data_IF_729318246608
#
_entry.id   IF_729318246608
#
_cell.length_a   1.000
_cell.length_b   1.000
_cell.length_c   1.000
_cell.angle_alpha   90.00
_cell.angle_beta   90.00
_cell.angle_gamma   90.00
#
_symmetry.space_group_name_H-M   'P 1'
#
loop_
_entity.id
_entity.type
_entity.pdbx_description
1 polymer ?
#
# COMPACT_ATOMS: atom_id res chain seq x y z
N UNK A 1 16.78 -0.56 1.29
CA UNK A 1 18.21 0.19 2.20
C UNK A 1 17.16 -0.62 3.81
N UNK A 2 18.06 -1.49 4.65
CA UNK A 2 17.34 -1.85 5.45
C UNK A 2 17.72 -1.14 7.13
N UNK A 3 17.06 -0.72 7.69
CA UNK A 3 17.47 -0.33 9.52
C UNK A 3 17.71 -1.10 9.97
N UNK A 4 18.91 -0.61 11.36
CA UNK A 4 19.62 -0.81 12.01
C UNK A 4 20.90 -1.93 12.19
N UNK A 5 20.85 -2.35 10.21
CA UNK A 5 22.42 -2.90 9.94
C UNK A 5 23.25 -2.17 10.00
N UNK A 6 23.68 -0.69 10.00
CA UNK A 6 24.74 -0.30 9.78
C UNK A 6 24.49 1.17 10.81
N UNK A 7 25.31 1.07 12.21
CA UNK A 7 25.22 1.62 13.20
C UNK A 7 25.53 3.04 12.92
N UNK A 8 26.41 3.89 11.74
CA UNK A 8 26.04 5.06 11.57
C UNK A 8 25.62 5.67 10.26
N UNK A 9 24.67 4.78 9.97
CA UNK A 9 23.64 5.21 8.87
C UNK A 9 22.64 6.84 9.18
N UNK A 10 23.15 7.59 8.28
CA UNK A 10 22.87 8.73 8.49
C UNK A 10 21.16 9.01 7.35
N UNK A 11 20.09 8.94 7.89
CA UNK A 11 18.83 9.51 7.03
C UNK A 11 18.52 10.85 6.86
N UNK A 12 18.40 10.88 5.77
CA UNK A 12 17.95 12.47 4.71
C UNK A 12 16.24 12.62 5.25
N UNK A 13 15.77 13.77 5.50
CA UNK A 13 14.88 14.03 5.79
C UNK A 13 14.00 15.10 4.60
N UNK A 14 12.91 14.59 4.20
CA UNK A 14 12.11 15.76 3.67
C UNK A 14 10.77 16.12 3.82
N UNK A 15 10.07 17.18 2.96
CA UNK A 15 8.95 17.65 3.19
C UNK A 15 8.14 18.59 2.40
N UNK A 16 6.95 18.43 2.29
CA UNK A 16 6.12 18.72 1.02
C UNK A 16 4.84 19.48 2.20
N UNK A 17 4.54 20.22 1.17
CA UNK A 17 2.90 20.77 1.43
C UNK A 17 1.56 20.42 1.34
N UNK A 18 1.08 19.87 1.85
CA UNK A 18 -0.27 18.94 1.18
C UNK A 18 -1.69 20.04 1.45
N UNK A 19 -2.29 20.09 0.76
CA UNK A 19 -3.52 20.30 0.18
C UNK A 19 -4.52 19.51 1.38
N UNK A 20 -5.66 20.59 2.07
CA UNK A 20 -6.79 20.03 2.64
C UNK A 20 -7.19 18.97 1.98
N UNK A 21 -8.10 17.93 2.55
CA UNK A 21 -8.72 16.56 1.89
C UNK A 21 -8.04 15.96 1.35
N UNK A 22 -6.50 15.79 1.72
CA UNK A 22 -5.27 15.34 0.96
C UNK A 22 -5.53 13.80 1.49
N UNK A 23 -4.30 12.62 1.36
CA UNK A 23 -4.95 11.01 1.61
C UNK A 23 -3.19 11.04 1.74
N UNK A 24 -2.40 10.60 3.01
CA UNK A 24 -1.36 10.01 2.60
C UNK A 24 -1.12 8.43 2.66
N UNK A 25 -0.52 7.37 2.30
CA UNK A 25 -0.71 6.59 2.53
C UNK A 25 0.73 5.46 2.61
N UNK A 26 1.03 4.76 3.69
CA UNK A 26 2.13 4.24 3.91
C UNK A 26 2.12 3.19 4.23
N UNK A 27 2.65 2.16 3.49
CA UNK A 27 2.60 1.14 3.11
C UNK A 27 3.93 -0.26 2.83
N UNK A 28 4.07 -1.24 3.46
CA UNK A 28 5.24 -2.22 3.55
C UNK A 28 5.16 -2.45 1.94
N UNK A 29 6.20 -3.33 1.72
CA UNK A 29 6.35 -4.24 0.10
C UNK A 29 5.40 -5.32 -0.04
N UNK A 30 4.94 -5.80 0.74
CA UNK A 30 3.94 -6.96 0.97
C UNK A 30 2.40 -6.27 0.61
N UNK A 31 2.08 -5.07 0.71
CA UNK A 31 1.58 -4.83 0.15
C UNK A 31 1.52 -4.34 -1.50
N UNK A 32 2.30 -4.63 -2.52
CA UNK A 32 2.94 -4.31 -4.01
C UNK A 32 3.47 -5.99 -4.42
N UNK A 33 4.73 -6.72 -3.43
CA UNK A 33 4.79 -8.64 -4.26
C UNK A 33 3.52 -8.91 -4.20
N UNK A 34 2.55 -8.77 -4.97
CA UNK A 34 1.36 -9.98 -5.04
C UNK A 34 1.17 -10.11 -6.41
N UNK A 35 1.69 -11.94 -6.58
CA UNK A 35 1.83 -11.94 -7.90
C UNK A 35 0.00 -12.74 -7.94
N UNK A 36 -0.89 -12.50 -9.40
CA UNK A 36 -1.51 -12.27 -9.47
C UNK A 36 -1.67 -14.17 -9.93
N UNK A 37 -2.99 -14.50 -10.34
CA UNK A 37 -3.46 -15.68 -10.57
C UNK A 37 -2.93 -15.85 -11.96
N UNK A 38 -3.00 -14.95 -13.06
CA UNK A 38 -2.21 -15.66 -14.26
C UNK A 38 -0.66 -15.40 -14.22
N UNK A 39 -0.11 -15.06 -13.12
CA UNK A 39 1.55 -15.46 -12.82
C UNK A 39 1.95 -13.70 -13.60
N UNK A 40 1.62 -12.68 -13.61
CA UNK A 40 1.50 -11.38 -13.39
C UNK A 40 1.81 -10.38 -12.33
N UNK A 41 2.89 -9.47 -12.04
CA UNK A 41 2.72 -9.12 -10.53
C UNK A 41 1.33 -7.94 -10.71
N UNK A 42 1.10 -7.50 -9.36
CA UNK A 42 0.25 -6.09 -9.34
C UNK A 42 1.59 -5.15 -9.56
N UNK A 43 1.09 -4.07 -9.83
CA UNK A 43 2.15 -3.04 -10.20
C UNK A 43 1.72 -1.53 -9.65
N UNK A 44 2.50 -0.50 -9.61
CA UNK A 44 2.51 0.31 -8.56
C UNK A 44 1.42 1.58 -9.44
N UNK A 45 1.36 1.53 -10.59
CA UNK A 45 0.07 1.93 -11.62
C UNK A 45 -1.35 1.51 -10.89
N UNK A 46 -1.58 0.00 -10.56
CA UNK A 46 -2.98 -0.51 -10.63
C UNK A 46 -2.95 -0.18 -9.33
N UNK A 47 -1.93 -0.29 -8.31
CA UNK A 47 -2.01 0.21 -6.56
C UNK A 47 -2.88 1.65 -6.97
N UNK A 48 -2.08 2.84 -7.31
CA UNK A 48 -2.44 4.21 -7.53
C UNK A 48 -3.87 4.46 -8.23
N UNK A 49 -4.23 2.99 -9.17
CA UNK A 49 -5.47 2.95 -9.99
C UNK A 49 -6.74 3.14 -9.06
N UNK A 50 -6.08 1.47 -8.68
CA UNK A 50 -7.07 1.35 -6.93
C UNK A 50 -7.57 2.79 -6.01
N UNK A 51 -6.32 2.86 -5.48
CA UNK A 51 -6.57 4.05 -4.59
C UNK A 51 -7.11 5.81 -4.82
N UNK A 52 -7.19 5.95 -6.41
CA UNK A 52 -8.01 6.42 -6.92
C UNK A 52 -9.56 6.21 -6.67
N UNK A 53 -9.80 5.21 -6.79
CA UNK A 53 -11.23 5.01 -6.97
C UNK A 53 -11.85 5.50 -5.66
N UNK A 54 -13.50 5.94 -5.73
CA UNK A 54 -13.89 6.09 -4.23
C UNK A 54 -14.12 4.32 -3.84
N UNK A 55 -14.07 4.55 -2.13
CA UNK A 55 -14.61 3.49 -1.66
C UNK A 55 -16.04 3.37 -1.95
N UNK A 56 -16.41 1.24 -2.34
CA UNK A 56 -17.49 1.45 -2.59
C UNK A 56 -18.75 0.75 -1.39
N UNK A 57 -19.07 0.82 -1.05
CA UNK A 57 -20.11 0.02 -0.36
C UNK A 57 -20.05 0.30 1.54
N UNK A 58 -19.31 1.41 1.81
CA UNK A 58 -19.33 1.76 3.18
C UNK A 58 -17.93 1.40 3.57
N UNK A 59 -16.88 0.74 3.10
CA UNK A 59 -15.73 -0.50 3.90
C UNK A 59 -14.78 1.33 3.41
N UNK A 60 -13.72 0.63 4.53
CA UNK A 60 -12.52 1.38 3.88
C UNK A 60 -11.91 0.94 2.68
N UNK A 61 -11.09 2.13 1.97
CA UNK A 61 -10.35 1.55 0.64
C UNK A 61 -9.05 0.69 0.83
N UNK A 62 -8.92 0.55 2.28
CA UNK A 62 -7.47 -0.15 2.79
C UNK A 62 -8.23 -1.49 3.16
N UNK A 63 -9.63 -1.82 3.46
CA UNK A 63 -10.06 -3.07 3.28
C UNK A 63 -10.48 -3.33 1.87
N UNK A 64 -11.20 -2.44 1.07
CA UNK A 64 -11.41 -3.15 0.13
C UNK A 64 -10.00 -3.59 -1.33
N UNK A 65 -9.06 -2.71 -0.46
CA UNK A 65 -7.66 -3.23 -1.12
C UNK A 65 -7.24 -4.59 -0.91
N UNK A 66 -7.38 -4.49 0.47
CA UNK A 66 -7.06 -5.71 0.88
C UNK A 66 -7.27 -7.14 0.32
N UNK A 67 -8.97 -7.12 0.66
CA UNK A 67 -9.70 -8.45 -0.26
C UNK A 67 -9.77 -8.50 -1.93
N UNK A 68 -9.71 -7.30 -2.07
CA UNK A 68 -8.99 -7.33 -3.54
C UNK A 68 -7.85 -8.09 -4.04
N UNK A 69 -6.84 -7.90 -2.92
CA UNK A 69 -5.21 -8.44 -3.57
C UNK A 69 -5.28 -10.10 -2.89
N UNK A 70 -6.30 -10.31 -1.89
CA UNK A 70 -6.61 -11.59 -2.15
C UNK A 70 -7.37 -12.36 -2.93
N UNK A 71 -8.26 -11.97 -3.34
CA UNK A 71 -8.70 -12.27 -4.64
C UNK A 71 -8.07 -12.70 -5.72
N UNK A 72 -7.03 -11.33 -6.25
CA UNK A 72 -6.30 -11.75 -7.55
C UNK A 72 -5.32 -12.58 -7.23
N UNK A 73 -4.63 -13.04 -6.10
CA UNK A 73 -3.55 -13.87 -5.84
C UNK A 73 -4.36 -14.95 -5.91
N UNK A 74 -5.44 -15.31 -5.01
CA UNK A 74 -6.37 -16.71 -5.57
C UNK A 74 -6.31 -17.44 -3.74
N UNK A 75 -5.50 -16.68 -2.75
CA UNK A 75 -5.68 -16.88 -1.45
C UNK A 75 -6.08 -16.09 -0.63
N UNK A 76 -6.59 -16.86 0.97
CA UNK A 76 -6.78 -15.86 1.94
C UNK A 76 -5.06 -15.30 2.37
N UNK A 77 -4.21 -16.10 2.14
CA UNK A 77 -2.69 -15.13 2.58
C UNK A 77 -1.83 -14.45 1.68
N UNK A 78 -1.18 -13.76 2.43
CA UNK A 78 -0.66 -13.18 1.06
C UNK A 78 0.94 -13.77 1.76
N UNK A 79 1.60 -13.68 0.69
CA UNK A 79 3.25 -14.04 0.47
C UNK A 79 4.30 -13.45 1.49
N UNK A 80 4.07 -12.09 1.88
CA UNK A 80 4.98 -11.69 2.75
C UNK A 80 3.30 -10.74 3.62
N UNK A 81 4.02 -9.84 4.53
CA UNK A 81 3.01 -9.07 5.25
C UNK A 81 2.57 -7.78 5.36
N UNK A 82 1.31 -8.25 5.40
CA UNK A 82 0.37 -6.76 4.47
C UNK A 82 0.31 -5.58 5.45
N UNK A 83 0.57 -4.71 5.44
CA UNK A 83 0.61 -3.61 6.46
C UNK A 83 0.62 -2.11 5.52
N UNK A 84 -0.54 -1.33 6.23
CA UNK A 84 -0.80 -0.65 5.59
C UNK A 84 -1.66 0.84 6.40
N UNK A 85 -1.21 2.16 6.21
CA UNK A 85 -1.76 3.06 7.19
C UNK A 85 -2.29 4.48 6.41
N UNK A 86 -3.46 4.80 6.23
CA UNK A 86 -3.89 5.97 5.80
C UNK A 86 -3.62 7.46 6.82
N UNK A 87 -3.16 8.33 6.44
CA UNK A 87 -3.64 9.43 7.19
C UNK A 87 -4.07 10.81 6.45
N UNK A 88 -5.15 11.01 6.95
CA UNK A 88 -6.57 12.52 6.10
C UNK A 88 -5.88 13.62 6.72
N UNK A 89 -5.77 14.27 6.19
CA UNK A 89 -5.73 15.57 6.44
C UNK A 89 -6.48 16.46 5.67
N UNK A 90 -6.69 17.48 7.32
CA UNK A 90 -8.20 18.22 6.73
C UNK A 90 -8.62 19.63 7.49
#
# INVERSE_FOLDING_TARGET
MFIGGMPEMVYEGGAVFVDAFSHLYVFSDGVFEVTKTDGTMWSYEELKEFLRKKPFGGLSEIDELCAYLQEIHGSEGFEDDFSMLKVEFR
#
